data_IF_803993654219
#
_entry.id   IF_803993654219
#
_cell.length_a   1.000
_cell.length_b   1.000
_cell.length_c   1.000
_cell.angle_alpha   90.00
_cell.angle_beta   90.00
_cell.angle_gamma   90.00
#
_symmetry.space_group_name_H-M   'P 1'
#
loop_
_entity.id
_entity.type
_entity.pdbx_description
1 polymer ?
#
# COMPACT_ATOMS: atom_id res chain seq x y z
N UNK A 1 -3.60 -6.96 13.86
CA UNK A 1 -4.05 -6.04 13.23
C UNK A 1 -4.12 -4.84 13.98
N UNK A 2 -2.96 -3.79 13.37
CA UNK A 2 -2.97 -2.82 13.97
C UNK A 2 -3.86 -1.77 13.99
N UNK A 3 -4.01 -1.49 15.02
CA UNK A 3 -5.65 -0.47 14.89
C UNK A 3 -5.36 1.07 14.55
N UNK A 4 -5.34 0.99 13.38
CA UNK A 4 -5.02 2.04 12.34
C UNK A 4 -6.38 3.00 12.89
N UNK A 5 -5.38 4.45 12.64
CA UNK A 5 -5.86 5.85 13.01
C UNK A 5 -7.06 6.22 12.70
N UNK A 6 -8.22 6.55 12.72
CA UNK A 6 -9.39 7.16 11.75
C UNK A 6 -9.19 7.73 10.50
N UNK A 7 -9.71 7.61 9.12
CA UNK A 7 -9.32 8.27 8.43
C UNK A 7 -8.90 9.76 8.61
N UNK A 8 -10.01 10.37 8.82
CA UNK A 8 -10.03 11.76 9.50
C UNK A 8 -8.95 12.35 10.37
N UNK A 9 -8.12 11.31 10.71
CA UNK A 9 -6.99 12.17 11.74
C UNK A 9 -5.60 11.85 11.43
N UNK A 10 -5.65 11.10 10.12
CA UNK A 10 -4.04 10.78 9.56
C UNK A 10 -4.37 11.38 7.93
N UNK A 11 -2.90 12.09 7.37
CA UNK A 11 -3.43 12.82 5.99
C UNK A 11 -2.60 11.76 4.93
N UNK A 12 -2.55 10.49 5.72
CA UNK A 12 -1.90 9.33 4.72
C UNK A 12 -2.88 7.84 4.83
N UNK A 13 -3.69 8.40 5.81
CA UNK A 13 -4.20 7.07 5.83
C UNK A 13 -5.43 5.90 4.86
N UNK A 14 -5.60 7.29 3.96
CA UNK A 14 -6.46 7.11 2.65
C UNK A 14 -5.54 6.54 1.40
N UNK A 15 -4.00 6.74 1.61
CA UNK A 15 -3.03 5.83 0.92
C UNK A 15 -3.29 4.34 1.10
N UNK A 16 -3.02 4.08 2.35
CA UNK A 16 -3.35 2.33 2.87
C UNK A 16 -4.88 1.73 2.69
N UNK A 17 -6.00 2.61 3.17
CA UNK A 17 -7.17 2.06 2.62
C UNK A 17 -8.08 2.41 2.39
N UNK A 18 -7.43 3.19 0.43
CA UNK A 18 -8.07 3.41 -0.54
C UNK A 18 -9.73 2.28 -0.74
N UNK A 19 -9.28 1.45 -0.92
CA UNK A 19 -10.02 0.18 -0.96
C UNK A 19 -11.05 -0.11 0.00
N UNK A 20 -10.99 -0.03 1.67
CA UNK A 20 -11.95 0.15 2.37
C UNK A 20 -12.91 1.41 2.72
N UNK A 21 -12.43 2.42 1.70
CA UNK A 21 -12.67 3.79 2.18
C UNK A 21 -13.65 4.15 0.78
N UNK A 22 -13.54 3.25 -0.51
CA UNK A 22 -14.67 3.13 -1.41
C UNK A 22 -15.20 2.30 -0.95
N UNK A 23 -15.32 0.98 -0.49
CA UNK A 23 -16.19 0.26 0.41
C UNK A 23 -17.63 0.93 1.07
N UNK A 24 -16.62 1.09 2.00
CA UNK A 24 -17.93 2.64 3.01
C UNK A 24 -18.81 3.44 2.03
N UNK A 25 -17.87 4.42 0.96
CA UNK A 25 -18.21 5.33 0.12
C UNK A 25 -18.11 4.72 -1.68
N UNK A 26 -19.43 4.25 -1.70
CA UNK A 26 -19.75 3.72 -3.25
C UNK A 26 -19.60 4.44 -3.90
N UNK A 27 -19.07 4.86 -5.16
CA UNK A 27 -19.17 5.36 -6.37
C UNK A 27 -20.88 5.98 -6.97
N UNK A 28 -20.55 6.94 -7.39
CA UNK A 28 -21.67 7.42 -8.11
C UNK A 28 -21.38 6.46 -9.53
N UNK A 29 -22.62 6.85 -10.34
CA UNK A 29 -22.60 5.62 -12.01
C UNK A 29 -21.49 6.57 -12.86
N UNK A 30 -20.87 5.87 -13.64
CA UNK A 30 -19.87 5.98 -14.29
C UNK A 30 -18.18 6.94 -13.27
N UNK A 31 -18.66 7.09 -12.18
CA UNK A 31 -17.47 7.51 -11.25
C UNK A 31 -16.26 6.32 -11.33
N UNK A 32 -14.82 6.30 -12.02
CA UNK A 32 -14.12 6.32 -11.98
C UNK A 32 -13.19 6.28 -10.51
N UNK A 33 -12.24 5.01 -10.31
CA UNK A 33 -11.21 5.12 -9.03
C UNK A 33 -10.29 5.79 -9.55
N UNK A 34 -9.48 6.65 -8.47
CA UNK A 34 -8.33 6.94 -8.34
C UNK A 34 -6.99 6.31 -8.69
N UNK A 35 -6.43 6.33 -9.93
CA UNK A 35 -6.00 5.15 -10.51
C UNK A 35 -3.99 5.46 -9.86
N UNK A 36 -3.83 6.63 -9.39
CA UNK A 36 -2.47 6.52 -8.30
C UNK A 36 -2.78 5.85 -6.89
N UNK A 37 -3.93 6.11 -6.32
CA UNK A 37 -3.96 5.26 -5.67
C UNK A 37 -4.06 3.85 -5.19
N UNK A 38 -5.01 3.08 -6.61
CA UNK A 38 -4.69 2.05 -6.95
C UNK A 38 -3.51 1.22 -7.04
N UNK A 39 -2.60 1.96 -7.43
CA UNK A 39 -1.19 1.69 -7.68
C UNK A 39 -0.40 1.41 -6.59
N UNK A 40 -0.40 2.14 -6.10
CA UNK A 40 0.08 1.98 -4.91
C UNK A 40 0.41 0.63 -4.18
N UNK A 41 1.14 0.33 -3.89
CA UNK A 41 2.29 -1.04 -3.12
C UNK A 41 1.15 -0.96 -1.91
N UNK A 42 1.01 -0.23 -0.94
CA UNK A 42 0.26 -0.59 0.09
C UNK A 42 -1.57 -1.21 0.06
N UNK A 43 -1.81 -0.35 -1.05
CA UNK A 43 -3.06 -1.13 -1.61
C UNK A 43 -3.58 -2.47 -1.56
N UNK A 44 -2.35 -2.87 -2.78
CA UNK A 44 -1.97 -3.93 -3.18
C UNK A 44 -2.52 -5.28 -2.62
N UNK A 45 -3.08 -6.10 -2.73
CA UNK A 45 -3.45 -7.53 -1.79
C UNK A 45 -2.31 -7.87 -0.78
N UNK A 46 -2.37 -8.66 0.53
CA UNK A 46 -1.10 -9.05 1.07
C UNK A 46 -0.73 -9.98 0.31
N UNK A 47 0.44 -10.30 0.12
CA UNK A 47 1.57 -11.43 -0.39
C UNK A 47 1.02 -12.56 0.50
N UNK A 48 1.32 -13.83 0.33
CA UNK A 48 1.59 -14.65 0.94
C UNK A 48 2.65 -14.49 2.09
N UNK A 49 2.34 -14.93 3.41
CA UNK A 49 3.36 -14.63 4.53
C UNK A 49 4.79 -15.01 4.28
N UNK A 50 4.84 -16.14 3.53
CA UNK A 50 6.50 -16.68 3.18
C UNK A 50 6.67 -16.53 1.96
N UNK A 51 6.11 -16.02 0.93
CA UNK A 51 6.66 -15.25 -0.33
C UNK A 51 8.02 -14.18 -0.31
N UNK A 52 9.13 -14.99 -0.35
CA UNK A 52 10.37 -14.13 -0.61
C UNK A 52 10.87 -13.90 -2.09
N UNK A 53 9.41 -13.05 -2.91
CA UNK A 53 9.55 -12.44 -4.22
C UNK A 53 10.03 -11.10 -4.00
N UNK A 54 10.54 -10.14 -4.73
CA UNK A 54 10.96 -9.02 -5.04
C UNK A 54 9.49 -7.99 -4.55
N UNK A 55 8.63 -8.35 -5.29
CA UNK A 55 7.21 -7.79 -5.21
C UNK A 55 6.54 -8.07 -3.87
N UNK A 56 6.72 -9.12 -3.52
CA UNK A 56 5.84 -9.59 -1.78
C UNK A 56 6.83 -9.05 -0.93
N UNK A 57 7.84 -8.65 -1.27
CA UNK A 57 8.46 -8.17 0.02
C UNK A 57 8.34 -6.69 0.19
N UNK A 58 8.23 -5.89 -1.53
CA UNK A 58 8.08 -4.45 -1.40
C UNK A 58 6.71 -4.66 -0.89
N UNK A 59 6.19 -5.57 -1.24
CA UNK A 59 4.60 -5.03 -0.71
C UNK A 59 4.27 -4.80 0.67
N UNK A 60 4.88 -5.61 1.04
CA UNK A 60 5.22 -5.78 3.17
C UNK A 60 5.85 -4.63 3.52
N UNK A 61 6.48 -4.02 3.08
CA UNK A 61 7.18 -3.04 3.35
C UNK A 61 6.49 -2.31 2.98
N UNK A 62 5.93 -1.75 2.10
CA UNK A 62 4.84 -0.02 1.77
C UNK A 62 3.85 -0.79 2.75
N UNK A 63 3.02 -1.81 2.99
CA UNK A 63 2.19 -2.04 4.62
C UNK A 63 2.75 -1.26 5.55
N UNK A 64 3.74 -1.46 6.43
CA UNK A 64 3.97 -1.09 6.80
C UNK A 64 4.58 0.11 7.20
N UNK A 65 5.45 0.88 5.53
CA UNK A 65 5.53 2.53 5.64
C UNK A 65 4.81 2.88 4.93
N UNK A 66 2.99 2.99 4.87
CA UNK A 66 2.21 2.98 4.22
C UNK A 66 2.12 5.07 4.03
N UNK A 67 3.10 5.72 4.41
CA UNK A 67 3.45 7.15 4.20
C UNK A 67 4.28 7.41 3.37
N UNK A 68 4.61 6.71 2.99
CA UNK A 68 6.23 6.90 1.83
C UNK A 68 5.51 6.51 0.46
N UNK A 69 4.10 6.24 0.08
CA UNK A 69 3.62 6.43 -1.38
C UNK A 69 4.29 5.41 -1.84
N UNK A 70 4.90 4.17 -2.00
CA UNK A 70 5.97 3.70 -3.24
C UNK A 70 4.36 2.98 -3.91
N UNK A 71 4.90 3.08 -5.23
CA UNK A 71 4.60 2.23 -6.89
C UNK A 71 5.54 0.69 -6.86
N UNK A 72 4.70 0.35 -7.71
CA UNK A 72 4.99 -0.63 -8.23
C UNK A 72 6.09 -0.51 -8.78
N UNK A 73 6.49 0.14 -9.82
CA UNK A 73 8.20 1.17 -10.43
C UNK A 73 9.10 1.31 -9.60
N UNK A 74 8.67 1.11 -7.78
CA UNK A 74 9.66 1.39 -6.72
C UNK A 74 9.96 0.09 -6.04
N UNK A 75 9.39 -1.25 -6.58
CA UNK A 75 9.88 -2.60 -6.38
C UNK A 75 11.64 -2.65 -5.89
N UNK A 76 12.37 -1.97 -6.90
CA UNK A 76 13.91 -2.49 -7.04
C UNK A 76 14.34 -1.51 -6.31
N UNK A 77 14.10 -0.48 -5.98
CA UNK A 77 14.56 0.54 -4.59
C UNK A 77 14.68 -0.20 -3.59
N UNK A 78 13.33 -0.36 -3.16
CA UNK A 78 12.74 -0.89 -2.09
C UNK A 78 13.51 -2.39 -2.00
N UNK A 79 13.95 -3.65 -2.73
CA UNK A 79 14.84 -4.28 -2.64
C UNK A 79 16.15 -3.95 -1.90
N UNK A 80 16.47 -3.55 -3.11
CA UNK A 80 18.03 -2.90 -2.79
C UNK A 80 18.26 -2.20 -1.22
N UNK A 81 17.49 -1.92 -1.29
CA UNK A 81 17.24 -1.07 0.57
C UNK A 81 17.19 -1.96 1.24
N UNK A 82 16.34 -3.09 0.75
CA UNK A 82 15.86 -3.64 2.41
C UNK A 82 17.33 -5.35 2.68
N UNK A 83 17.93 -5.28 1.39
CA UNK A 83 19.17 -5.90 0.78
C UNK A 83 20.15 -5.20 1.66
N UNK A 84 20.46 -4.13 1.25
CA UNK A 84 21.29 -3.35 2.37
C UNK A 84 21.01 -3.54 4.20
N UNK A 85 20.40 -3.36 4.07
CA UNK A 85 19.90 -3.24 5.41
C UNK A 85 19.88 -4.86 6.71
N UNK A 86 20.24 -5.68 5.74
CA UNK A 86 20.16 -7.08 6.69
C UNK A 86 21.67 -7.37 6.65
N UNK A 87 22.81 -6.72 5.92
CA UNK A 87 23.97 -6.92 6.19
C UNK A 87 24.80 -5.67 6.72
#
# INVERSE_FOLDING_TARGET
MSTLPPLSRDPYALAYRYHEFMLERPMRHREELNPYYLNLLANQPDPPAKAMDPRSRAIRYAKEHYESFYEISHIDLIVQFLDRKTN
#
